data_IF_026934296582
#
_entry.id   IF_026934296582
#
_cell.length_a   1.000
_cell.length_b   1.000
_cell.length_c   1.000
_cell.angle_alpha   90.00
_cell.angle_beta   90.00
_cell.angle_gamma   90.00
#
_symmetry.space_group_name_H-M   'P 1'
#
loop_
_entity.id
_entity.type
_entity.pdbx_description
1 polymer ?
#
# COMPACT_ATOMS: atom_id res chain seq x y z
N UNK A 1 7.59 -0.29 1.66
CA UNK A 1 6.69 -0.59 1.02
C UNK A 1 5.93 0.36 -0.23
N UNK A 2 6.37 1.23 0.34
CA UNK A 2 6.44 2.37 -0.79
C UNK A 2 6.64 1.95 -2.30
N UNK A 3 8.61 1.64 -2.47
CA UNK A 3 8.58 0.84 -4.44
C UNK A 3 8.01 -0.09 -4.36
N UNK A 4 7.34 -1.26 -3.90
CA UNK A 4 6.52 -2.16 -4.23
C UNK A 4 5.16 -1.85 -4.65
N UNK A 5 4.35 -1.30 -3.92
CA UNK A 5 3.38 -0.48 -3.53
C UNK A 5 3.32 0.64 -5.08
N UNK A 6 4.16 1.24 -5.49
CA UNK A 6 4.55 2.08 -6.59
C UNK A 6 4.88 1.14 -7.71
N UNK A 7 5.33 0.01 -7.92
CA UNK A 7 5.48 -1.20 -8.80
C UNK A 7 4.34 -1.52 -9.20
N UNK A 8 3.68 -2.30 -8.11
CA UNK A 8 2.29 -2.96 -8.06
C UNK A 8 1.62 -2.08 -8.67
N UNK A 9 1.16 -0.84 -8.59
CA UNK A 9 0.10 0.04 -9.23
C UNK A 9 0.44 0.33 -10.42
N UNK A 10 1.46 0.58 -11.05
CA UNK A 10 2.14 0.70 -12.39
C UNK A 10 2.04 -0.38 -12.71
N UNK A 11 2.18 -1.16 -12.37
CA UNK A 11 2.11 -2.87 -13.58
C UNK A 11 0.82 -2.91 -13.85
N UNK A 12 -0.22 -2.68 -13.08
CA UNK A 12 -1.64 -3.04 -12.80
C UNK A 12 -2.30 -2.33 -13.87
N UNK A 13 -2.02 -0.91 -13.66
CA UNK A 13 -2.39 0.14 -14.69
C UNK A 13 -1.96 0.05 -16.17
N UNK A 14 -0.61 -0.74 -16.46
CA UNK A 14 -0.54 -0.96 -17.63
C UNK A 14 -1.21 -2.25 -18.06
N UNK A 15 -1.22 -3.13 -17.43
CA UNK A 15 -2.07 -4.58 -17.44
C UNK A 15 -3.53 -4.25 -17.84
N UNK A 16 -4.19 -2.96 -17.19
CA UNK A 16 -5.56 -2.35 -17.43
C UNK A 16 -5.69 -2.05 -18.59
N UNK A 17 -4.61 -1.28 -19.22
CA UNK A 17 -4.66 -0.56 -20.58
C UNK A 17 -4.70 -1.76 -21.81
N UNK A 18 -3.74 -2.38 -21.47
CA UNK A 18 -3.68 -3.30 -22.58
C UNK A 18 -4.94 -4.43 -22.60
N UNK A 19 -5.51 -5.07 -21.47
CA UNK A 19 -6.83 -6.00 -21.67
C UNK A 19 -7.71 -4.99 -21.10
N UNK A 20 -8.42 -3.89 -20.76
CA UNK A 20 -9.36 -3.49 -21.17
C UNK A 20 -9.73 -2.14 -21.71
N UNK A 21 -8.28 -1.28 -22.54
CA UNK A 21 -8.33 -0.49 -22.76
C UNK A 21 -8.73 0.95 -22.26
N UNK A 22 -8.74 0.64 -20.87
CA UNK A 22 -9.17 1.79 -19.68
C UNK A 22 -7.79 2.56 -19.15
N UNK A 23 -7.79 3.80 -19.06
CA UNK A 23 -6.48 4.50 -18.36
C UNK A 23 -7.18 5.37 -17.41
N UNK A 24 -6.69 5.26 -16.62
CA UNK A 24 -6.27 6.07 -15.49
C UNK A 24 -5.63 7.19 -15.24
N UNK A 25 -6.22 8.17 -14.99
CA UNK A 25 -5.00 9.62 -14.99
C UNK A 25 -4.12 9.44 -14.03
N UNK A 26 -3.07 9.53 -14.36
CA UNK A 26 -1.90 9.88 -13.60
C UNK A 26 -2.03 10.28 -11.82
N UNK A 27 -2.85 11.12 -11.74
CA UNK A 27 -3.25 11.84 -10.55
C UNK A 27 -3.64 10.76 -9.64
N UNK A 28 -4.59 10.21 -9.72
CA UNK A 28 -5.19 9.33 -9.33
C UNK A 28 -4.57 7.84 -8.84
N UNK A 29 -3.70 7.37 -10.06
CA UNK A 29 -2.45 6.36 -9.74
C UNK A 29 -2.06 6.85 -8.10
N UNK A 30 -1.11 8.09 -8.38
CA UNK A 30 -0.30 8.51 -7.29
C UNK A 30 -1.19 8.65 -5.71
N UNK A 31 -2.37 9.03 -5.95
CA UNK A 31 -3.15 9.33 -4.82
C UNK A 31 -2.98 7.56 -4.27
N UNK A 32 -3.48 6.78 -5.19
CA UNK A 32 -3.95 5.16 -4.43
C UNK A 32 -2.46 4.73 -3.98
N UNK A 33 -1.64 4.86 -4.67
CA UNK A 33 -0.28 4.64 -3.76
C UNK A 33 0.32 5.30 -2.56
N UNK A 34 -0.30 6.63 -2.30
CA UNK A 34 -0.50 7.27 -0.77
C UNK A 34 -1.00 6.46 -0.52
N UNK A 35 -2.36 6.84 -0.38
CA UNK A 35 -3.43 5.77 0.21
C UNK A 35 -2.94 4.70 1.01
N UNK A 36 -2.62 3.93 -0.40
CA UNK A 36 -1.93 2.23 0.06
C UNK A 36 -1.05 2.15 1.36
N UNK A 37 -0.01 3.24 0.93
CA UNK A 37 1.52 3.16 1.79
C UNK A 37 1.46 3.63 2.84
N UNK A 38 0.38 4.99 3.32
CA UNK A 38 0.45 5.55 4.62
C UNK A 38 -0.71 4.69 5.02
N UNK A 39 -1.85 3.94 4.90
CA UNK A 39 -2.29 2.81 5.12
C UNK A 39 -2.08 1.63 5.91
N UNK A 40 -1.42 1.08 5.36
CA UNK A 40 -0.10 -0.16 5.65
C UNK A 40 0.93 1.05 6.63
N UNK A 41 1.61 1.57 6.73
CA UNK A 41 2.17 2.42 7.50
C UNK A 41 1.69 2.15 8.92
N UNK A 42 0.32 2.67 8.98
CA UNK A 42 -1.05 2.97 10.29
C UNK A 42 -0.89 2.08 10.79
N UNK A 43 -1.45 0.65 9.89
CA UNK A 43 -1.25 -0.68 10.20
C UNK A 43 -0.49 -1.47 11.21
N UNK A 44 0.78 -0.97 10.60
CA UNK A 44 1.94 -1.77 11.20
C UNK A 44 1.94 -0.99 12.30
N UNK A 45 1.84 0.37 12.42
CA UNK A 45 2.09 0.72 13.83
C UNK A 45 1.59 0.30 14.77
N UNK A 46 0.20 0.52 14.06
CA UNK A 46 -1.45 -0.46 15.18
C UNK A 46 -0.71 -1.79 15.65
N UNK A 47 -0.20 -2.51 14.58
CA UNK A 47 0.03 -4.26 15.08
C UNK A 47 2.12 -3.75 15.93
N UNK A 48 2.44 -3.37 15.82
CA UNK A 48 3.89 -2.83 16.77
C UNK A 48 2.85 -2.69 18.18
N UNK A 49 2.42 -1.55 17.89
CA UNK A 49 1.97 -0.77 19.49
C UNK A 49 1.18 -2.23 20.00
N UNK A 50 0.15 -3.04 19.90
CA UNK A 50 -0.55 -4.18 19.87
C UNK A 50 0.58 -5.08 20.38
N UNK A 51 1.60 -5.54 19.73
CA UNK A 51 2.54 -6.67 20.26
C UNK A 51 3.27 -6.27 21.52
N UNK A 52 3.40 -5.03 21.39
CA UNK A 52 4.14 -4.06 22.66
C UNK A 52 2.90 -4.59 23.74
N UNK A 53 1.86 -4.67 24.00
CA UNK A 53 0.81 -4.70 24.78
C UNK A 53 1.11 -5.84 25.38
N UNK A 54 0.70 -6.73 24.29
CA UNK A 54 0.37 -8.93 23.84
C UNK A 54 2.36 -9.02 24.46
N UNK A 55 3.25 -8.15 24.37
CA UNK A 55 4.22 -8.94 24.85
C UNK A 55 4.43 -8.79 26.45
N UNK A 56 2.80 -9.27 27.06
CA UNK A 56 3.18 -9.71 28.19
C UNK A 56 4.05 -10.91 28.54
N UNK A 57 5.06 -11.01 28.18
CA UNK A 57 6.15 -12.29 28.72
C UNK A 57 7.46 -11.49 29.08
N UNK A 58 7.82 -11.02 30.30
CA UNK A 58 8.89 -10.37 30.35
C UNK A 58 10.11 -11.89 30.64
N UNK A 59 11.10 -11.22 29.84
CA UNK A 59 12.59 -11.79 30.04
C UNK A 59 13.04 -11.87 31.70
#
# INVERSE_FOLDING_TARGET
MTLAAALYHVWQERNKAIFEKTRKQLDVIVRLIIQEVFARDSMVQRLASILQEVNFYPM
#
